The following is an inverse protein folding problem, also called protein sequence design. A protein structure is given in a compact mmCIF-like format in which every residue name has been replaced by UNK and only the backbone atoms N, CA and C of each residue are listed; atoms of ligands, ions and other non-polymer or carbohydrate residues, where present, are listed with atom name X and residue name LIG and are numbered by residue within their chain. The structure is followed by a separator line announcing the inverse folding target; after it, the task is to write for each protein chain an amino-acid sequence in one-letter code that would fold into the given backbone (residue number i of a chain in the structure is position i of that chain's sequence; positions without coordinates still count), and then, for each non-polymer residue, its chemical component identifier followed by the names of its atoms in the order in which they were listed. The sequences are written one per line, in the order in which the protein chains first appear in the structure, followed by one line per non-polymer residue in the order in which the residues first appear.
data_IF_799357175707
#
_entry.id   IF_799357175707
#
_cell.length_a   1.000
_cell.length_b   1.000
_cell.length_c   1.000
_cell.angle_alpha   90.00
_cell.angle_beta   90.00
_cell.angle_gamma   90.00
#
_symmetry.space_group_name_H-M   'P 1'
#
loop_
_entity.id
_entity.type
_entity.pdbx_description
1 polymer ?
#
# COMPACT_ATOMS: atom_id res chain seq x y z
N UNK A 1 -3.50 0.81 -6.63
CA UNK A 1 -4.63 0.25 -6.42
C UNK A 1 -4.81 -0.09 -5.03
N UNK A 2 -6.33 0.45 -4.70
CA UNK A 2 -6.76 -0.07 -3.23
C UNK A 2 -8.19 -1.16 -3.36
N UNK A 3 -7.41 -2.39 -2.16
CA UNK A 3 -8.51 -3.05 -2.03
C UNK A 3 -9.06 -3.28 -0.78
N UNK A 4 -10.36 -3.59 -0.78
CA UNK A 4 -11.26 -4.20 0.34
C UNK A 4 -10.86 -5.59 0.66
N UNK A 5 -11.25 -5.85 2.07
CA UNK A 5 -11.17 -7.43 2.07
C UNK A 5 -11.89 -7.39 3.57
N UNK A 6 -13.21 -7.80 3.87
CA UNK A 6 -13.55 -8.36 5.36
C UNK A 6 -12.03 -9.21 5.68
N UNK A 7 -12.25 -9.93 7.13
CA UNK A 7 -11.75 -9.86 8.04
C UNK A 7 -11.18 -11.66 7.60
N UNK A 8 -12.15 -12.45 7.08
CA UNK A 8 -12.42 -13.36 6.71
C UNK A 8 -11.39 -13.89 5.37
N UNK A 9 -12.32 -12.57 4.28
CA UNK A 9 -11.54 -12.60 2.91
C UNK A 9 -9.74 -12.57 3.22
N UNK A 10 -9.93 -11.21 4.29
CA UNK A 10 -8.58 -11.40 4.46
C UNK A 10 -7.25 -12.38 4.81
N UNK A 11 -7.73 -13.64 6.23
CA UNK A 11 -6.93 -14.57 6.35
C UNK A 11 -7.18 -15.53 5.08
N UNK A 12 -7.79 -16.15 4.05
CA UNK A 12 -8.33 -16.35 2.47
C UNK A 12 -6.86 -16.04 2.31
N UNK A 13 -6.95 -14.56 1.62
CA UNK A 13 -5.83 -13.82 0.77
C UNK A 13 -4.28 -14.01 1.57
N UNK A 14 -4.51 -13.76 2.61
CA UNK A 14 -2.90 -13.95 3.20
C UNK A 14 -2.41 -15.02 3.00
N UNK A 15 -3.50 -16.47 3.50
CA UNK A 15 -2.67 -17.83 2.92
C UNK A 15 -2.33 -18.16 1.35
N UNK A 16 -2.88 -17.49 0.54
CA UNK A 16 -3.03 -17.83 -1.31
C UNK A 16 -1.73 -16.73 -1.43
N UNK A 17 -1.82 -15.84 -1.17
CA UNK A 17 -0.39 -14.75 -2.05
C UNK A 17 0.05 -14.03 -0.26
N UNK A 18 1.26 -14.84 0.03
CA UNK A 18 2.65 -14.55 1.25
C UNK A 18 2.68 -13.08 0.84
N UNK A 19 2.62 -12.45 -0.28
CA UNK A 19 3.36 -11.19 -1.17
C UNK A 19 2.10 -10.16 -0.41
N UNK A 20 0.98 -10.50 -0.11
CA UNK A 20 0.27 -9.52 0.90
C UNK A 20 0.46 -9.25 2.20
N UNK A 21 1.27 -10.21 2.82
CA UNK A 21 1.79 -9.96 4.00
C UNK A 21 2.63 -8.56 3.81
N UNK A 22 2.70 -7.50 4.84
CA UNK A 22 2.51 -6.20 4.93
C UNK A 22 3.05 -5.33 6.30
N UNK A 23 3.18 -4.53 6.28
CA UNK A 23 3.33 -3.50 7.43
C UNK A 23 2.05 -2.69 7.50
N UNK A 24 1.94 -2.03 9.08
CA UNK A 24 1.02 -0.49 9.05
C UNK A 24 1.67 0.65 7.99
N UNK A 25 0.91 1.52 7.77
CA UNK A 25 1.27 2.81 6.72
C UNK A 25 2.33 3.50 7.99
N UNK A 26 2.45 3.80 9.01
CA UNK A 26 3.30 4.35 10.01
C UNK A 26 4.98 3.47 9.66
N UNK A 27 4.57 1.95 10.02
CA UNK A 27 5.68 1.44 9.64
C UNK A 27 6.67 1.35 8.51
N UNK A 28 5.56 1.07 7.19
CA UNK A 28 5.93 1.44 6.14
C UNK A 28 6.93 2.89 5.95
N UNK A 29 6.20 4.01 6.30
CA UNK A 29 6.75 5.24 6.49
C UNK A 29 8.19 5.74 7.02
N UNK A 30 8.59 4.69 7.96
CA UNK A 30 9.53 4.84 8.54
C UNK A 30 10.84 3.83 7.73
N UNK A 31 10.45 3.14 7.33
CA UNK A 31 10.96 2.06 6.05
C UNK A 31 11.61 2.85 5.33
N UNK A 32 10.70 3.48 4.59
CA UNK A 32 10.58 4.31 3.46
C UNK A 32 11.08 6.15 3.91
N UNK A 33 11.71 6.46 4.87
CA UNK A 33 12.27 7.51 5.04
C UNK A 33 10.79 8.72 4.56
N UNK A 34 9.90 8.74 5.04
CA UNK A 34 8.56 9.26 4.82
C UNK A 34 7.74 9.76 5.90
N UNK A 35 7.25 10.75 5.79
CA UNK A 35 6.46 11.52 7.34
C UNK A 35 5.04 10.64 7.02
N UNK A 36 4.19 10.78 8.41
CA UNK A 36 2.78 10.23 8.16
C UNK A 36 2.14 11.23 6.71
N UNK A 37 2.20 12.32 6.50
CA UNK A 37 1.81 13.12 5.85
C UNK A 37 1.48 12.47 4.43
N UNK A 38 3.10 12.28 4.41
CA UNK A 38 3.77 11.97 2.91
C UNK A 38 3.00 10.74 2.76
N UNK A 39 3.23 9.90 3.62
CA UNK A 39 2.69 8.26 3.44
C UNK A 39 1.21 8.20 2.82
N UNK A 40 0.28 9.25 3.89
CA UNK A 40 -0.97 9.07 3.71
C UNK A 40 -1.41 9.46 2.10
N UNK A 41 -0.89 10.61 1.84
CA UNK A 41 -0.82 10.91 0.43
C UNK A 41 -0.77 9.75 -0.63
N UNK A 42 0.19 9.51 -0.29
CA UNK A 42 0.81 8.03 -1.42
C UNK A 42 -0.59 7.10 -1.49
N UNK A 43 -1.23 6.77 -0.43
CA UNK A 43 -2.36 6.05 -0.23
C UNK A 43 -3.64 6.26 -0.34
N UNK A 44 -3.49 8.06 -0.66
CA UNK A 44 -4.50 8.98 -0.82
C UNK A 44 -4.90 8.49 -2.51
N UNK A 45 -3.64 8.72 -3.09
CA UNK A 45 -3.42 9.29 -3.95
C UNK A 45 -3.36 8.43 -5.05
N UNK A 46 -3.14 6.96 -4.67
CA UNK A 46 -3.22 5.36 -4.97
C UNK A 46 -1.67 5.32 -5.60
N UNK A 47 -0.89 5.87 -5.47
CA UNK A 47 0.64 5.61 -5.44
C UNK A 47 1.37 4.42 -4.63
N UNK A 48 0.74 3.99 -3.91
CA UNK A 48 0.94 2.82 -2.99
C UNK A 48 -0.39 2.22 -2.88
N UNK A 49 0.09 0.53 -3.42
CA UNK A 49 -0.97 -0.15 -3.04
C UNK A 49 -1.22 -0.34 -1.67
N UNK A 50 -2.92 -0.40 -1.02
CA UNK A 50 -2.74 -0.87 0.34
C UNK A 50 -4.22 -1.70 0.02
N UNK A 51 -4.05 -2.41 1.56
CA UNK A 51 -5.67 -3.16 1.37
C UNK A 51 -5.88 -3.05 2.80
N UNK A 52 -7.00 -2.74 2.81
CA UNK A 52 -7.80 -2.16 3.82
C UNK A 52 -9.11 -3.50 4.28
N UNK A 53 -8.95 -3.72 5.73
CA UNK A 53 -9.43 -4.78 5.83
C UNK A 53 -10.66 -4.17 6.93
N UNK A 54 -12.23 -4.96 6.56
CA UNK A 54 -13.21 -4.39 7.18
C UNK A 54 -13.21 -5.49 8.47
N UNK A 55 -14.33 -4.71 9.62
CA UNK A 55 -15.23 -5.78 10.20
C UNK A 55 -16.53 -6.01 9.21
N UNK A 56 -17.41 -6.75 9.96
CA UNK A 56 -19.01 -7.39 9.50
C UNK A 56 -19.36 -6.10 9.20
N UNK A 57 -19.33 -4.64 9.78
CA UNK A 57 -20.10 -3.67 10.11
C UNK A 57 -19.47 -3.05 8.80
N UNK A 58 -18.58 -2.80 8.17
CA UNK A 58 -17.48 -2.44 6.79
C UNK A 58 -16.48 -1.16 7.45
N UNK A 59 -16.34 -1.21 9.28
CA UNK A 59 -15.72 -0.28 9.46
C UNK A 59 -14.54 -1.08 9.55
N UNK A 60 -13.56 -0.10 8.99
CA UNK A 60 -11.58 -0.78 8.88
C UNK A 60 -11.31 -0.20 10.21
N UNK A 61 -10.98 -1.85 10.11
CA UNK A 61 -10.04 -2.65 11.37
C UNK A 61 -8.70 -2.46 11.35
N UNK A 62 -7.90 -2.69 9.93
CA UNK A 62 -6.55 -2.76 9.71
C UNK A 62 -6.39 -2.08 8.36
N UNK A 63 -5.28 -1.27 8.26
CA UNK A 63 -4.73 -0.89 6.87
C UNK A 63 -3.21 -1.66 6.64
N UNK A 64 -2.92 -2.71 5.61
CA UNK A 64 -1.44 -3.33 5.57
C UNK A 64 -1.32 -2.44 3.86
N UNK A 65 -0.23 -2.14 3.92
CA UNK A 65 0.23 -2.16 2.97
C UNK A 65 1.62 -3.03 2.55
N UNK A 66 1.19 -3.97 1.68
CA UNK A 66 2.21 -5.41 1.03
C UNK A 66 3.33 -5.10 1.19
N UNK A 67 4.40 -5.76 1.64
CA UNK A 67 5.89 -5.55 1.90
C UNK A 67 6.69 -5.11 0.14
N UNK A 68 5.94 -6.09 -0.94
CA UNK A 68 5.96 -5.46 -2.71
C UNK A 68 5.68 -4.40 -2.69
N UNK A 69 5.06 -3.58 -2.97
CA UNK A 69 4.85 -2.54 -2.07
C UNK A 69 5.80 -1.37 -1.91
N UNK A 70 6.21 -1.25 -0.51
CA UNK A 70 7.29 -0.98 0.17
C UNK A 70 8.58 -0.88 -0.73
N UNK A 71 9.11 -2.57 -1.16
CA UNK A 71 9.87 -2.39 -2.05
C UNK A 71 9.88 -2.10 -3.35
N UNK A 72 8.95 -1.88 -4.06
CA UNK A 72 8.53 -1.24 -5.71
C UNK A 72 8.74 0.43 -5.52
N UNK A 73 7.94 0.84 -4.05
CA UNK A 73 8.04 2.19 -4.13
C UNK A 73 9.83 2.56 -3.47
N UNK A 74 10.49 2.02 -3.08
CA UNK A 74 12.15 2.16 -2.47
C UNK A 74 12.48 2.19 -3.97
N UNK A 75 12.39 1.21 -4.69
CA UNK A 75 13.14 0.80 -6.10
C UNK A 75 13.20 2.20 -7.21
N UNK A 76 11.99 2.55 -6.57
CA UNK A 76 11.63 3.75 -7.63
C UNK A 76 11.84 4.98 -6.89
N UNK A 77 12.28 5.30 -6.35
CA UNK A 77 12.75 6.50 -5.51
C UNK A 77 13.89 6.57 -5.65
N UNK A 78 14.81 5.03 -5.39
CA UNK A 78 16.55 5.42 -5.57
C UNK A 78 16.99 5.46 -6.50
N UNK A 79 16.15 5.74 -7.82
CA UNK A 79 16.62 5.84 -9.38
C UNK A 79 16.94 7.30 -9.51
N UNK A 80 16.25 7.83 -8.11
CA UNK A 80 16.92 9.27 -8.87
C UNK A 80 15.77 9.85 -9.98
N UNK A 81 14.71 9.42 -10.06
CA UNK A 81 13.49 9.90 -10.42
C UNK A 81 12.72 10.67 -9.69
N UNK A 82 13.50 12.54 -9.73
CA UNK A 82 12.61 13.63 -9.08
C UNK A 82 10.99 13.01 -9.22
N UNK A 83 10.30 13.07 -8.41
CA UNK A 83 9.09 12.80 -8.70
C UNK A 83 8.02 14.01 -8.90
N UNK A 84 8.90 14.91 -9.47
CA UNK A 84 8.17 15.91 -9.95
C UNK A 84 6.57 14.89 -11.19
N UNK A 85 5.68 14.70 -10.78
CA UNK A 85 4.33 14.45 -11.25
C UNK A 85 4.16 14.49 -13.00
N UNK A 86 4.57 13.65 -13.11
CA UNK A 86 4.93 13.07 -15.17
C UNK A 86 4.14 11.66 -15.17
N UNK A 87 3.11 12.09 -15.50
CA UNK A 87 2.42 10.98 -16.23
C UNK A 87 2.25 10.11 -15.75
N UNK A 88 0.16 9.82 -16.09
CA UNK A 88 -0.22 8.57 -16.38
C UNK A 88 0.78 7.34 -16.77
N UNK A 89 1.25 6.61 -15.49
CA UNK A 89 1.20 5.18 -16.29
C UNK A 89 -0.06 4.44 -15.98
N UNK A 90 -1.30 4.42 -17.42
CA UNK A 90 -2.60 3.62 -17.25
C UNK A 90 -1.89 2.34 -17.38
N UNK A 91 -1.97 1.85 -16.46
CA UNK A 91 -1.63 0.21 -16.46
C UNK A 91 -2.51 -0.51 -17.53
N UNK A 92 -2.37 -0.93 -18.53
CA UNK A 92 -3.15 -0.92 -19.93
C UNK A 92 -3.02 -3.02 -19.38
N UNK A 93 -4.21 -3.31 -19.37
CA UNK A 93 -4.58 -4.79 -19.84
C UNK A 93 -3.94 -6.05 -18.04
#
# INVERSE_FOLDING_TARGET
MQKVYSTHEWCKAERLDPGLRGVAPLDAGRRLGLSEGEIGELMLNGYLDVSYIVNDCRETTSIVIPERAVQEYSKVRKVGVSLAITHRIPRRW
#
